data_IF_988205468307
#
_entry.id   IF_988205468307
#
_cell.length_a   1.000
_cell.length_b   1.000
_cell.length_c   1.000
_cell.angle_alpha   90.00
_cell.angle_beta   90.00
_cell.angle_gamma   90.00
#
_symmetry.space_group_name_H-M   'P 1'
#
loop_
_entity.id
_entity.type
_entity.pdbx_description
1 polymer ?
#
# COMPACT_ATOMS: atom_id res chain seq x y z
N UNK A 1 49.92 -1.46 -9.64
CA UNK A 1 49.02 -2.13 -8.26
C UNK A 1 47.60 -0.83 -8.78
N UNK A 2 46.35 -1.83 -9.07
CA UNK A 2 45.34 -1.64 -8.80
C UNK A 2 44.55 -1.22 -7.37
N UNK A 3 44.65 0.18 -7.11
CA UNK A 3 43.24 0.33 -6.03
C UNK A 3 42.48 -0.43 -6.11
N UNK A 4 41.99 -0.96 -4.51
CA UNK A 4 40.80 -1.50 -4.36
C UNK A 4 39.66 -0.43 -4.40
N UNK A 5 38.43 -0.42 -5.10
CA UNK A 5 37.61 0.63 -4.58
C UNK A 5 36.87 0.17 -3.62
N UNK A 6 36.77 0.64 -2.50
CA UNK A 6 35.95 0.31 -1.42
C UNK A 6 34.41 0.39 -1.83
N UNK A 7 33.79 -0.17 -2.10
CA UNK A 7 32.52 -0.40 -1.90
C UNK A 7 31.49 0.52 -0.99
N UNK A 8 30.88 1.14 -1.39
CA UNK A 8 30.31 2.38 -0.05
C UNK A 8 29.02 1.87 -0.09
N UNK A 9 28.69 0.72 0.96
CA UNK A 9 26.76 0.25 0.56
C UNK A 9 26.26 1.75 0.81
N UNK A 10 25.21 1.40 -0.02
CA UNK A 10 24.14 2.46 -0.49
C UNK A 10 23.23 1.80 0.41
N UNK A 11 23.38 2.90 1.61
CA UNK A 11 22.23 2.97 2.58
C UNK A 11 21.45 3.68 2.35
N UNK A 12 20.24 2.99 1.91
CA UNK A 12 19.07 3.93 2.34
C UNK A 12 18.96 5.11 2.12
N UNK A 13 18.62 5.42 0.46
CA UNK A 13 18.38 6.59 0.08
C UNK A 13 16.33 6.42 0.12
N UNK A 14 16.12 6.69 1.09
CA UNK A 14 14.76 6.38 0.83
C UNK A 14 14.15 8.00 1.37
N UNK A 15 13.77 8.29 0.55
CA UNK A 15 12.32 9.23 0.74
C UNK A 15 12.56 10.23 1.36
N UNK A 16 12.83 11.42 1.30
CA UNK A 16 13.42 12.93 2.18
C UNK A 16 12.23 13.21 2.18
N UNK A 17 11.31 13.15 1.40
CA UNK A 17 9.78 14.22 1.27
C UNK A 17 8.47 14.02 1.61
N UNK A 18 8.54 12.13 2.21
CA UNK A 18 7.41 12.30 2.83
C UNK A 18 7.16 12.40 4.54
N UNK A 19 6.26 13.13 5.06
CA UNK A 19 6.19 13.41 6.40
C UNK A 19 6.09 12.08 6.91
N UNK A 20 6.83 11.65 8.14
CA UNK A 20 6.24 10.36 8.75
C UNK A 20 4.90 9.97 8.84
N UNK A 21 4.30 9.16 8.78
CA UNK A 21 3.03 8.70 8.95
C UNK A 21 2.80 8.51 10.08
N UNK A 22 1.63 9.31 10.93
CA UNK A 22 1.47 9.40 12.32
C UNK A 22 0.81 8.06 12.71
N UNK A 23 2.50 7.86 13.56
CA UNK A 23 2.01 6.60 14.53
C UNK A 23 0.62 6.19 15.03
N UNK A 24 -0.22 6.01 14.03
CA UNK A 24 -1.85 5.43 14.98
C UNK A 24 -1.55 4.76 16.35
N UNK A 25 -2.35 4.81 17.18
CA UNK A 25 -2.54 4.29 18.50
C UNK A 25 -2.67 2.66 18.59
N UNK A 26 -2.77 1.91 19.24
CA UNK A 26 -3.28 0.59 18.74
C UNK A 26 -4.74 0.33 18.70
N UNK A 27 -5.57 1.47 19.39
CA UNK A 27 -7.22 1.22 19.48
C UNK A 27 -7.36 1.61 18.33
N UNK A 28 -6.75 2.82 17.20
CA UNK A 28 -6.87 3.68 16.48
C UNK A 28 -6.85 2.90 15.11
N UNK A 29 -6.01 1.62 15.23
CA UNK A 29 -5.28 0.66 14.25
C UNK A 29 -6.53 -0.48 14.32
N UNK A 30 -7.54 -0.30 15.20
CA UNK A 30 -8.26 -1.37 15.31
C UNK A 30 -10.16 -1.20 14.98
N UNK A 31 -9.88 0.62 15.48
CA UNK A 31 -11.09 1.10 14.06
C UNK A 31 -10.34 1.56 13.02
N UNK A 32 -9.27 1.47 12.32
CA UNK A 32 -9.07 2.14 11.01
C UNK A 32 -9.24 0.16 10.40
N UNK A 33 -9.09 -0.76 11.37
CA UNK A 33 -9.59 -2.17 10.27
C UNK A 33 -10.15 -2.43 10.38
N UNK A 34 -11.33 -1.86 10.86
CA UNK A 34 -13.01 -2.30 10.95
C UNK A 34 -13.35 -1.76 10.11
N UNK A 35 -12.95 0.00 9.68
CA UNK A 35 -13.79 0.20 8.77
C UNK A 35 -13.27 0.12 7.51
N UNK A 36 -11.96 -0.77 7.68
CA UNK A 36 -11.40 -0.96 6.16
C UNK A 36 -11.97 -2.21 5.88
N UNK A 37 -12.39 -3.09 6.93
CA UNK A 37 -13.26 -4.46 6.31
C UNK A 37 -14.46 -3.83 5.95
N UNK A 38 -14.98 -2.92 6.69
CA UNK A 38 -16.34 -2.91 6.49
C UNK A 38 -16.48 -2.33 5.10
N UNK A 39 -15.53 -1.19 4.56
CA UNK A 39 -15.48 -0.65 3.29
C UNK A 39 -15.06 -1.84 2.38
N UNK A 40 -14.12 -2.89 2.51
CA UNK A 40 -14.15 -4.08 1.28
C UNK A 40 -14.91 -4.80 1.31
N UNK A 41 -15.56 -4.77 2.04
CA UNK A 41 -17.35 -6.14 2.13
C UNK A 41 -17.98 -5.55 0.67
N UNK A 42 -18.19 -3.89 1.34
CA UNK A 42 -19.08 -3.19 0.39
C UNK A 42 -18.62 -3.19 -0.56
N UNK A 43 -17.56 -3.23 -1.56
CA UNK A 43 -16.94 -2.84 -2.62
C UNK A 43 -17.28 -4.52 -3.03
N UNK A 44 -16.79 -5.65 -2.64
CA UNK A 44 -17.14 -6.18 -3.04
C UNK A 44 -18.56 -6.99 -3.32
N UNK A 45 -19.49 -6.55 -2.66
CA UNK A 45 -21.00 -6.82 -2.68
C UNK A 45 -21.14 -6.31 -4.12
N UNK A 46 -20.62 -4.24 -4.45
CA UNK A 46 -20.81 -4.14 -5.32
C UNK A 46 -20.45 -4.20 -6.69
N UNK A 47 -18.95 -4.95 -6.43
CA UNK A 47 -18.77 -5.91 -7.50
C UNK A 47 -19.31 -7.14 -8.03
N UNK A 48 -19.67 -7.67 -6.59
CA UNK A 48 -20.62 -8.95 -7.16
C UNK A 48 -21.76 -8.37 -7.76
N UNK A 49 -22.56 -7.76 -7.43
CA UNK A 49 -24.20 -7.28 -7.86
C UNK A 49 -23.84 -6.56 -9.40
N UNK A 50 -22.77 -5.72 -9.91
CA UNK A 50 -22.35 -4.73 -10.71
C UNK A 50 -22.08 -5.12 -11.68
N UNK A 51 -20.58 -6.19 -11.76
CA UNK A 51 -19.66 -6.24 -12.16
C UNK A 51 -18.25 -5.20 -11.59
N UNK A 52 -17.34 -4.96 -12.68
CA UNK A 52 -16.13 -4.80 -12.10
C UNK A 52 -16.68 -2.63 -12.09
N UNK A 53 -16.37 -1.95 -11.33
CA UNK A 53 -16.59 -0.74 -11.07
C UNK A 53 -16.46 0.46 -12.38
N UNK A 54 -15.11 -0.66 -13.51
CA UNK A 54 -14.69 -0.71 -14.48
C UNK A 54 -14.90 -1.39 -16.04
N UNK A 55 -15.22 -0.70 -17.11
CA UNK A 55 -15.21 -2.09 -18.12
C UNK A 55 -13.61 -2.18 -18.77
N UNK A 56 -12.14 -1.31 -17.73
CA UNK A 56 -11.29 -1.17 -18.52
C UNK A 56 -10.61 -3.06 -18.43
N UNK A 57 -10.76 -3.66 -19.48
CA UNK A 57 -9.77 -4.86 -19.76
C UNK A 57 -8.53 -4.68 -18.94
N UNK A 58 -7.75 -4.01 -18.48
CA UNK A 58 -6.96 -3.99 -17.56
C UNK A 58 -6.98 -4.46 -15.98
N UNK A 59 -7.65 -3.96 -15.96
CA UNK A 59 -8.35 -4.46 -14.30
C UNK A 59 -9.16 -5.78 -14.27
N UNK A 60 -9.52 -6.08 -15.55
CA UNK A 60 -10.18 -7.34 -15.01
C UNK A 60 -9.29 -8.94 -14.41
N UNK A 61 -9.43 -9.30 -13.65
CA UNK A 61 -9.11 -10.60 -12.76
C UNK A 61 -9.11 -11.32 -13.59
N UNK A 62 -7.98 -12.12 -13.81
CA UNK A 62 -8.06 -13.59 -14.16
C UNK A 62 -8.72 -14.64 -13.71
#
# INVERSE_FOLDING_TARGET
MKMAIKEKSAGKDHLTGVPPRPVLTAEERIEQQKRDKEFMRIMNEIVAEHGMLTDDEFFRVL
#
